data_IF_504512814825
#
_entry.id   IF_504512814825
#
_cell.length_a   1.000
_cell.length_b   1.000
_cell.length_c   1.000
_cell.angle_alpha   90.00
_cell.angle_beta   90.00
_cell.angle_gamma   90.00
#
_symmetry.space_group_name_H-M   'P 1'
#
loop_
_entity.id
_entity.type
_entity.pdbx_description
1 polymer ?
#
# COMPACT_ATOMS: atom_id res chain seq x y z
N UNK A 1 -29.66 3.92 -3.40
CA UNK A 1 -27.94 4.09 -3.23
C UNK A 1 -27.44 3.12 -4.59
N UNK A 2 -26.95 4.17 -5.74
CA UNK A 2 -26.79 3.70 -6.47
C UNK A 2 -25.44 3.32 -7.13
N UNK A 3 -25.18 1.98 -7.49
CA UNK A 3 -23.70 1.81 -7.84
C UNK A 3 -23.04 2.43 -8.69
N UNK A 4 -22.39 3.23 -8.94
CA UNK A 4 -21.59 4.00 -9.77
C UNK A 4 -21.03 3.53 -10.33
N UNK A 5 -20.90 1.87 -10.93
CA UNK A 5 -20.19 0.71 -12.10
C UNK A 5 -21.07 -0.41 -12.46
N UNK A 6 -21.70 0.04 -13.36
CA UNK A 6 -21.58 -1.51 -13.92
C UNK A 6 -21.24 -2.37 -13.78
N UNK A 7 -21.85 -4.02 -13.78
CA UNK A 7 -20.72 -4.83 -13.90
C UNK A 7 -20.26 -5.36 -14.67
N UNK A 8 -18.59 -5.40 -14.35
CA UNK A 8 -18.18 -5.16 -16.10
C UNK A 8 -17.49 -3.99 -16.28
N UNK A 9 -17.31 -3.54 -15.42
CA UNK A 9 -16.61 -2.10 -15.64
C UNK A 9 -15.26 -2.36 -15.37
N UNK A 10 -14.34 -1.58 -16.17
CA UNK A 10 -12.21 -1.92 -15.73
C UNK A 10 -12.71 -0.22 -15.51
N UNK A 11 -11.97 0.11 -14.47
CA UNK A 11 -10.89 1.12 -13.54
C UNK A 11 -9.61 1.56 -13.85
N UNK A 12 -9.14 2.10 -15.01
CA UNK A 12 -7.85 2.22 -15.56
C UNK A 12 -6.90 3.29 -14.47
N UNK A 13 -6.00 2.66 -13.93
CA UNK A 13 -5.01 3.79 -13.15
C UNK A 13 -3.95 3.96 -14.00
N UNK A 14 -3.05 4.94 -13.58
CA UNK A 14 -1.92 5.72 -14.19
C UNK A 14 -0.86 5.44 -12.77
N UNK A 15 0.31 5.41 -13.42
CA UNK A 15 1.42 5.47 -12.17
C UNK A 15 2.73 6.38 -12.97
N UNK A 16 3.45 7.35 -11.75
CA UNK A 16 4.41 8.20 -12.35
C UNK A 16 5.28 8.36 -11.54
N UNK A 17 6.66 7.83 -12.15
CA UNK A 17 7.69 7.73 -10.85
C UNK A 17 9.15 9.31 -11.39
N UNK A 18 8.71 10.66 -10.52
CA UNK A 18 9.03 11.49 -10.75
C UNK A 18 11.10 10.85 -11.11
N UNK A 19 11.35 10.52 -10.49
CA UNK A 19 13.06 9.67 -10.41
C UNK A 19 13.78 9.94 -11.33
N UNK A 20 13.08 9.65 -12.99
CA UNK A 20 14.19 10.06 -14.14
C UNK A 20 13.86 11.39 -14.39
N UNK A 21 12.69 12.32 -14.32
CA UNK A 21 13.07 13.40 -14.09
C UNK A 21 14.00 14.14 -13.28
N UNK A 22 13.75 13.82 -11.61
CA UNK A 22 14.82 14.26 -10.93
C UNK A 22 16.16 14.40 -11.43
N UNK A 23 16.57 13.02 -11.84
CA UNK A 23 18.10 12.59 -12.09
C UNK A 23 18.43 13.35 -13.56
N UNK A 24 17.55 14.33 -14.51
CA UNK A 24 17.58 14.80 -15.25
C UNK A 24 18.26 16.51 -14.93
N UNK A 25 17.10 17.06 -14.34
CA UNK A 25 16.49 18.28 -13.71
C UNK A 25 17.23 18.56 -12.52
N UNK A 26 17.58 17.81 -11.53
CA UNK A 26 18.46 17.97 -10.12
C UNK A 26 17.28 19.12 -9.54
N UNK A 27 16.11 18.77 -9.57
CA UNK A 27 14.99 18.69 -8.54
C UNK A 27 14.57 17.43 -8.31
N UNK A 28 14.22 17.65 -6.67
CA UNK A 28 13.71 16.50 -5.81
C UNK A 28 12.47 15.83 -6.31
N UNK A 29 13.08 14.67 -6.19
CA UNK A 29 11.57 13.83 -6.60
C UNK A 29 10.22 14.43 -5.74
N UNK A 30 9.97 14.14 -4.48
CA UNK A 30 9.30 14.96 -3.70
C UNK A 30 8.70 16.62 -4.28
N UNK A 31 9.69 17.40 -4.45
CA UNK A 31 9.09 18.37 -4.88
C UNK A 31 8.36 17.94 -6.21
N UNK A 32 8.64 17.74 -7.18
CA UNK A 32 8.14 17.22 -8.78
C UNK A 32 6.81 16.89 -8.33
N UNK A 33 6.92 15.65 -7.77
CA UNK A 33 5.10 15.05 -7.33
C UNK A 33 4.23 15.93 -6.67
N UNK A 34 4.84 16.93 -5.47
CA UNK A 34 3.75 17.93 -5.13
C UNK A 34 3.84 19.05 -6.02
N UNK A 35 4.67 19.73 -6.36
CA UNK A 35 4.67 20.58 -7.40
C UNK A 35 3.57 20.45 -9.01
N UNK A 36 3.64 19.38 -8.75
CA UNK A 36 2.84 18.70 -10.35
C UNK A 36 1.28 18.64 -9.73
N UNK A 37 1.19 17.67 -8.61
CA UNK A 37 -0.11 17.94 -7.95
C UNK A 37 -1.03 19.24 -8.17
N UNK A 38 -0.42 20.49 -7.23
CA UNK A 38 -0.55 21.54 -7.03
C UNK A 38 -0.99 22.61 -8.36
N UNK A 39 -0.02 21.89 -9.18
CA UNK A 39 -0.42 22.54 -10.68
C UNK A 39 -1.89 22.13 -11.42
N UNK A 40 -2.20 21.22 -10.69
CA UNK A 40 -3.56 21.00 -11.25
C UNK A 40 -4.95 22.06 -10.64
N UNK A 41 -4.86 22.86 -9.60
CA UNK A 41 -5.28 24.26 -9.20
C UNK A 41 -6.65 23.60 -8.53
N UNK A 42 -6.51 22.33 -8.15
CA UNK A 42 -8.27 21.50 -7.10
C UNK A 42 -8.33 22.57 -6.22
N UNK A 43 -9.53 22.70 -6.31
CA UNK A 43 -10.37 23.82 -5.15
C UNK A 43 -10.68 23.43 -3.97
N UNK A 44 -10.66 22.03 -3.20
CA UNK A 44 -10.74 21.43 -2.57
C UNK A 44 -10.06 21.26 -1.37
N UNK A 45 -10.53 22.27 -0.11
CA UNK A 45 -9.64 22.27 0.91
C UNK A 45 -9.31 21.49 1.58
N UNK A 46 -9.79 20.49 1.75
CA UNK A 46 -9.96 19.33 2.47
C UNK A 46 -8.71 18.17 2.04
N UNK A 47 -8.34 18.04 0.62
CA UNK A 47 -7.68 17.87 -0.25
C UNK A 47 -5.97 18.85 -0.09
N UNK A 48 -6.13 19.88 -0.39
CA UNK A 48 -5.34 20.96 0.09
C UNK A 48 -4.47 20.71 1.01
N UNK A 49 -5.46 20.58 2.37
CA UNK A 49 -4.59 20.89 3.40
C UNK A 49 -4.37 19.23 3.58
N UNK A 50 -5.05 17.85 3.42
CA UNK A 50 -3.99 16.90 3.49
C UNK A 50 -2.84 16.76 2.84
N UNK A 51 -2.88 17.49 1.64
CA UNK A 51 -1.54 17.46 0.60
C UNK A 51 -0.21 18.08 1.27
N UNK A 52 -0.63 19.09 1.94
CA UNK A 52 0.18 19.67 2.77
C UNK A 52 0.81 19.47 3.92
N UNK A 53 -0.28 18.85 5.12
CA UNK A 53 0.65 18.14 5.75
C UNK A 53 1.14 16.94 5.36
N UNK A 54 0.84 15.90 4.42
CA UNK A 54 2.01 14.75 3.93
C UNK A 54 3.37 15.40 3.57
N UNK A 55 3.49 16.41 2.77
CA UNK A 55 4.07 17.33 2.18
C UNK A 55 5.06 17.32 3.51
N UNK A 56 4.70 18.31 4.23
CA UNK A 56 5.78 18.99 5.71
C UNK A 56 6.38 17.61 6.07
N UNK A 57 5.12 16.23 6.39
CA UNK A 57 6.00 15.27 7.28
C UNK A 57 6.84 14.55 6.25
N UNK A 58 7.22 15.03 4.45
CA UNK A 58 7.93 13.97 3.70
C UNK A 58 9.45 14.92 3.61
N UNK A 59 9.48 16.12 3.80
CA UNK A 59 10.26 17.05 4.13
C UNK A 59 11.37 17.12 4.98
N UNK A 60 10.07 16.84 6.26
CA UNK A 60 11.00 16.88 7.66
C UNK A 60 11.47 15.39 7.78
N UNK A 61 11.31 14.26 7.36
CA UNK A 61 11.82 12.99 7.36
C UNK A 61 13.11 13.00 6.38
N UNK A 62 13.56 13.85 5.61
CA UNK A 62 14.95 14.17 4.90
C UNK A 62 15.48 12.75 4.94
N UNK A 63 15.62 12.36 4.14
CA UNK A 63 16.17 11.08 3.39
C UNK A 63 16.31 9.57 4.48
N UNK A 64 14.93 9.23 4.81
CA UNK A 64 14.65 7.82 5.04
C UNK A 64 13.91 7.28 4.32
N UNK A 65 13.35 8.41 2.68
CA UNK A 65 12.88 7.18 1.91
C UNK A 65 13.78 7.03 1.14
N UNK A 66 13.26 5.75 0.32
CA UNK A 66 13.71 5.17 -0.84
C UNK A 66 13.21 5.88 -2.10
N UNK A 67 13.73 7.19 -2.65
CA UNK A 67 13.56 8.02 -3.76
C UNK A 67 13.47 7.86 -4.99
N UNK A 68 13.85 6.41 -5.29
CA UNK A 68 13.75 5.58 -6.35
C UNK A 68 12.22 5.10 -6.47
N UNK A 69 11.55 5.03 -4.90
CA UNK A 69 10.42 4.08 -5.43
C UNK A 69 9.16 4.89 -5.11
N UNK A 70 9.60 6.27 -4.57
CA UNK A 70 8.37 7.88 -5.17
C UNK A 70 7.32 7.75 -6.01
N UNK A 71 5.96 7.98 -6.26
CA UNK A 71 5.46 8.03 -7.12
C UNK A 71 3.72 8.91 -6.67
N UNK A 72 3.47 8.81 -7.88
CA UNK A 72 2.27 9.45 -7.78
C UNK A 72 1.26 8.68 -8.62
N UNK A 73 -0.29 8.34 -8.17
CA UNK A 73 -0.64 7.63 -9.17
C UNK A 73 -2.84 8.20 -8.99
N UNK A 74 -3.20 8.16 -9.98
CA UNK A 74 -4.67 8.34 -9.84
C UNK A 74 -5.25 7.59 -10.41
N UNK A 75 -6.64 7.84 -10.21
CA UNK A 75 -7.81 7.15 -11.00
C UNK A 75 -8.07 7.61 -12.00
N UNK A 76 -7.73 6.64 -13.60
CA UNK A 76 -8.33 7.45 -14.90
C UNK A 76 -9.78 7.55 -14.78
N UNK A 77 -10.59 8.25 -13.70
CA UNK A 77 -11.97 8.12 -14.47
C UNK A 77 -12.17 9.75 -14.21
N UNK A 78 -13.72 10.30 -14.42
CA UNK A 78 -14.07 11.79 -14.05
C UNK A 78 -13.23 12.50 -12.88
N UNK A 79 -12.61 13.25 -13.41
CA UNK A 79 -12.05 14.31 -12.44
C UNK A 79 -12.28 14.60 -11.17
N UNK A 80 -13.74 15.15 -11.40
CA UNK A 80 -14.57 14.76 -9.88
C UNK A 80 -14.40 14.06 -9.04
N UNK A 81 -14.51 12.44 -9.44
CA UNK A 81 -14.35 11.36 -8.69
C UNK A 81 -13.22 10.85 -8.50
N UNK A 82 -11.91 11.42 -8.95
CA UNK A 82 -10.66 10.68 -9.47
C UNK A 82 -10.29 10.70 -7.66
N UNK A 83 -9.32 10.09 -7.73
CA UNK A 83 -8.56 10.42 -6.29
C UNK A 83 -7.00 10.30 -6.26
N UNK A 84 -5.87 10.85 -5.94
CA UNK A 84 -4.46 10.91 -6.46
C UNK A 84 -4.20 10.00 -4.91
N UNK A 85 -3.06 9.46 -5.42
CA UNK A 85 -2.23 8.77 -4.34
C UNK A 85 -0.51 8.87 -4.33
N UNK A 86 -0.26 9.19 -3.53
CA UNK A 86 1.22 9.53 -3.59
C UNK A 86 1.65 8.37 -2.53
N UNK A 87 2.87 7.70 -2.86
CA UNK A 87 3.54 6.29 -2.38
C UNK A 87 5.03 7.24 -2.31
N UNK A 88 5.42 6.64 -1.31
CA UNK A 88 6.99 6.55 -0.91
C UNK A 88 7.41 4.94 -0.46
N UNK A 89 8.61 4.44 -0.31
CA UNK A 89 9.73 3.59 0.34
C UNK A 89 10.52 3.73 1.44
N UNK A 90 10.03 3.22 1.92
CA UNK A 90 10.57 3.38 3.25
C UNK A 90 11.11 2.19 4.10
N UNK A 91 12.46 1.63 4.37
CA UNK A 91 13.25 0.75 5.11
C UNK A 91 12.89 0.92 6.08
N UNK A 92 11.89 0.16 6.56
CA UNK A 92 11.41 0.33 7.97
C UNK A 92 12.62 -0.97 8.70
N UNK A 93 12.86 -0.44 9.76
CA UNK A 93 13.87 -1.43 11.02
C UNK A 93 12.77 -1.78 12.31
N UNK A 94 11.61 -1.51 12.29
CA UNK A 94 11.30 -1.89 13.62
C UNK A 94 9.24 -1.40 13.27
N UNK A 95 8.74 -2.11 14.66
CA UNK A 95 7.40 -1.88 14.38
C UNK A 95 6.81 -0.03 14.79
N UNK A 96 7.82 0.10 15.71
CA UNK A 96 7.41 1.58 16.25
C UNK A 96 7.94 2.39 15.38
N UNK A 97 8.83 2.24 14.35
CA UNK A 97 8.92 2.95 13.30
C UNK A 97 7.78 3.03 12.07
N UNK A 98 7.27 1.54 12.15
CA UNK A 98 6.31 1.80 11.46
C UNK A 98 5.10 2.45 12.09
N UNK A 99 4.75 2.22 13.35
CA UNK A 99 3.66 2.82 13.71
C UNK A 99 3.95 5.05 13.43
N UNK A 100 4.77 5.29 14.15
CA UNK A 100 5.16 6.47 13.93
C UNK A 100 5.17 7.19 12.25
N UNK A 101 5.54 6.48 11.17
CA UNK A 101 4.68 6.10 9.89
C UNK A 101 3.27 6.59 9.54
N UNK A 102 2.99 5.58 10.29
CA UNK A 102 1.49 5.22 10.40
C UNK A 102 0.65 6.48 10.59
N UNK A 103 1.41 7.25 11.52
CA UNK A 103 0.89 8.24 11.93
C UNK A 103 1.17 9.74 11.62
N UNK A 104 1.97 9.56 10.51
CA UNK A 104 2.99 10.73 10.24
C UNK A 104 3.91 11.62 11.30
N UNK A 105 4.75 10.42 12.38
CA UNK A 105 4.78 11.82 12.89
C UNK A 105 4.21 11.84 13.85
N UNK A 106 3.28 11.59 14.09
CA UNK A 106 1.89 11.52 14.95
C UNK A 106 0.98 12.46 14.73
N UNK A 107 0.91 13.67 13.41
CA UNK A 107 -0.15 14.39 12.74
C UNK A 107 -1.43 13.35 12.61
N UNK A 108 -1.16 12.52 12.81
CA UNK A 108 -2.48 11.36 12.27
C UNK A 108 -2.50 10.41 13.58
N UNK A 109 -4.05 10.73 14.22
CA UNK A 109 -4.48 10.03 15.28
C UNK A 109 -6.16 9.79 15.09
N UNK A 110 -6.52 8.75 16.31
CA UNK A 110 -7.68 8.38 16.62
C UNK A 110 -8.32 6.96 16.08
N UNK A 111 -8.76 6.59 16.20
CA UNK A 111 -9.69 5.64 16.26
C UNK A 111 -9.12 4.30 15.25
N UNK A 112 -9.81 5.00 14.15
CA UNK A 112 -9.32 4.42 12.35
C UNK A 112 -7.95 4.11 12.38
N UNK A 113 -7.14 5.13 12.82
CA UNK A 113 -5.53 4.45 12.37
C UNK A 113 -4.55 3.67 13.78
N UNK A 114 -5.31 3.65 14.70
CA UNK A 114 -5.32 2.55 15.83
C UNK A 114 -5.72 0.91 15.12
N UNK A 115 -6.84 1.28 14.41
CA UNK A 115 -7.40 0.03 14.10
C UNK A 115 -6.37 -0.71 13.01
N UNK A 116 -6.18 0.18 12.60
CA UNK A 116 -5.28 0.29 10.92
C UNK A 116 -3.65 -0.63 11.42
N UNK A 117 -3.70 0.15 12.16
CA UNK A 117 -2.39 0.00 12.86
C UNK A 117 -2.38 -1.80 13.60
N UNK A 118 -3.62 -2.25 14.45
CA UNK A 118 -3.44 -3.41 14.72
C UNK A 118 -3.04 -4.67 13.53
N UNK A 119 -3.77 -4.08 12.07
CA UNK A 119 -3.54 -4.92 11.16
C UNK A 119 -2.04 -5.28 11.07
N UNK A 120 -1.23 -3.97 10.60
CA UNK A 120 -0.11 -3.99 10.43
C UNK A 120 1.04 -4.95 11.09
N UNK A 121 0.24 -4.78 12.73
CA UNK A 121 1.50 -5.80 13.98
C UNK A 121 1.28 -6.81 13.55
N UNK A 122 -0.34 -7.21 13.38
CA UNK A 122 -0.10 -8.61 13.56
C UNK A 122 0.63 -9.26 12.30
N UNK A 123 0.37 -8.63 10.69
CA UNK A 123 1.20 -8.96 10.24
C UNK A 123 2.86 -8.97 9.96
N UNK A 124 3.11 -7.87 10.71
CA UNK A 124 4.59 -7.73 11.26
C UNK A 124 4.91 -8.70 11.89
N UNK A 125 4.63 -9.23 13.23
CA UNK A 125 4.88 -10.34 13.91
C UNK A 125 5.02 -11.33 13.27
N UNK A 126 4.08 -12.29 12.17
CA UNK A 126 4.06 -13.02 11.34
C UNK A 126 5.14 -13.18 10.34
N UNK A 127 5.49 -12.24 9.88
CA UNK A 127 5.89 -11.67 8.28
C UNK A 127 7.54 -11.38 8.86
N UNK A 128 7.91 -10.57 9.97
CA UNK A 128 9.08 -10.42 10.17
C UNK A 128 9.85 -10.99 11.81
N UNK A 129 8.95 -11.22 12.38
CA UNK A 129 9.45 -11.35 13.75
C UNK A 129 9.81 -12.80 13.87
N UNK A 130 8.63 -13.70 13.18
CA UNK A 130 8.59 -14.83 13.55
C UNK A 130 9.47 -14.98 11.91
N UNK A 131 9.63 -16.73 11.34
CA UNK A 131 9.40 -17.41 9.92
C UNK A 131 8.35 -16.68 8.96
N UNK A 132 8.62 -15.83 8.14
CA UNK A 132 7.43 -15.66 7.43
C UNK A 132 7.02 -16.59 6.44
N UNK A 133 5.35 -16.75 6.40
CA UNK A 133 4.67 -18.09 5.55
C UNK A 133 4.03 -17.57 4.65
N UNK A 134 3.48 -18.13 3.66
CA UNK A 134 2.01 -17.86 3.27
C UNK A 134 0.60 -18.61 3.90
N UNK A 135 1.08 -19.17 5.31
CA UNK A 135 -0.15 -18.72 6.14
C UNK A 135 -0.42 -17.35 6.62
N UNK A 136 0.56 -16.07 6.83
CA UNK A 136 0.39 -15.27 7.00
C UNK A 136 -0.63 -14.45 6.90
N UNK A 137 -1.01 -14.64 5.61
CA UNK A 137 -2.25 -14.23 5.02
C UNK A 137 -3.34 -14.75 5.40
N UNK A 138 -3.55 -16.23 5.17
CA UNK A 138 -4.20 -16.87 5.98
C UNK A 138 -5.19 -16.41 7.38
N UNK A 139 -3.76 -16.70 8.10
CA UNK A 139 -3.76 -16.29 9.62
C UNK A 139 -5.06 -14.85 10.05
N UNK A 140 -4.86 -13.40 9.09
CA UNK A 140 -5.14 -12.61 9.02
C UNK A 140 -6.06 -12.75 8.36
N UNK A 141 -6.79 -13.30 7.32
CA UNK A 141 -8.77 -13.63 6.51
C UNK A 141 -9.26 -14.18 8.18
N UNK A 142 -8.61 -15.45 9.09
CA UNK A 142 -9.41 -15.68 10.30
C UNK A 142 -9.66 -14.94 11.11
N UNK A 143 -8.72 -14.08 11.24
CA UNK A 143 -8.44 -12.73 12.63
C UNK A 143 -9.95 -11.87 11.83
N UNK A 144 -10.12 -11.48 10.28
CA UNK A 144 -11.12 -10.89 10.11
C UNK A 144 -12.48 -11.67 10.44
N UNK A 145 -12.38 -12.97 10.34
CA UNK A 145 -13.60 -13.69 10.39
C UNK A 145 -14.01 -14.00 8.92
N UNK A 146 -13.16 -14.10 7.90
CA UNK A 146 -13.49 -14.09 6.22
C UNK A 146 -13.17 -15.13 5.66
N UNK A 147 -13.92 -16.59 6.69
CA UNK A 147 -13.78 -17.73 6.13
C UNK A 147 -14.05 -18.04 4.89
N UNK A 148 -14.57 -18.09 3.97
CA UNK A 148 -14.93 -17.76 2.57
C UNK A 148 -13.64 -17.65 2.11
N UNK A 149 -12.63 -15.93 2.28
CA UNK A 149 -12.01 -15.64 1.60
C UNK A 149 -10.82 -17.15 2.07
N UNK A 150 -10.53 -17.59 3.73
CA UNK A 150 -9.40 -18.06 3.87
C UNK A 150 -9.52 -19.57 3.03
N UNK A 151 -10.57 -19.97 3.16
CA UNK A 151 -11.06 -21.50 2.00
C UNK A 151 -10.31 -21.26 0.60
N UNK A 152 -10.73 -20.16 -0.24
CA UNK A 152 -10.80 -19.32 -1.38
C UNK A 152 -9.18 -19.22 -1.46
N UNK A 153 -8.61 -18.69 -1.08
CA UNK A 153 -6.75 -18.38 -0.58
C UNK A 153 -6.54 -19.48 -0.80
N UNK A 154 -7.13 -20.67 0.27
CA UNK A 154 -6.34 -21.71 0.06
C UNK A 154 -6.14 -22.60 -1.29
N UNK A 155 -7.31 -22.69 -1.46
CA UNK A 155 -7.85 -23.11 -2.65
C UNK A 155 -6.44 -22.69 -4.48
N UNK A 156 -6.42 -21.73 -4.19
CA UNK A 156 -5.75 -20.92 -5.48
C UNK A 156 -4.30 -21.01 -4.66
N UNK A 157 -3.83 -21.21 -3.94
CA UNK A 157 -2.52 -21.08 -3.70
C UNK A 157 -1.92 -22.62 -4.16
N UNK A 158 -2.90 -23.57 -3.21
CA UNK A 158 -2.97 -25.05 -3.75
C UNK A 158 -2.44 -25.07 -5.59
N UNK A 159 -3.59 -24.79 -6.54
CA UNK A 159 -3.50 -24.41 -7.41
C UNK A 159 -2.47 -23.61 -8.58
N UNK A 160 -2.36 -22.37 -7.86
CA UNK A 160 -1.40 -21.61 -8.55
C UNK A 160 0.08 -22.32 -8.45
N UNK A 161 0.47 -22.77 -7.15
CA UNK A 161 1.89 -23.06 -6.59
C UNK A 161 1.91 -24.59 -6.02
N UNK A 162 1.08 -25.43 -6.56
CA UNK A 162 0.51 -26.94 -6.45
C UNK A 162 2.21 -28.05 -6.69
N UNK A 163 2.99 -27.68 -7.12
CA UNK A 163 4.40 -27.97 -7.13
C UNK A 163 5.62 -27.93 -6.30
N UNK A 164 4.65 -29.18 -5.26
CA UNK A 164 6.03 -29.61 -4.51
C UNK A 164 6.89 -28.66 -3.32
N UNK A 165 6.50 -27.48 -3.83
CA UNK A 165 7.18 -26.85 -2.95
C UNK A 165 6.94 -26.17 -1.68
N UNK A 166 7.79 -26.61 -0.58
CA UNK A 166 7.80 -26.76 0.72
C UNK A 166 6.77 -25.51 1.77
N UNK A 167 6.37 -25.36 2.52
CA UNK A 167 5.51 -24.81 3.74
C UNK A 167 6.82 -23.52 3.85
N UNK A 168 7.57 -23.11 3.23
CA UNK A 168 8.35 -22.11 3.43
C UNK A 168 8.76 -21.16 1.89
N UNK A 169 8.15 -21.38 1.09
CA UNK A 169 8.25 -20.50 -0.17
C UNK A 169 7.63 -19.46 0.37
N UNK A 170 8.93 -18.21 0.73
CA UNK A 170 8.47 -16.51 0.81
C UNK A 170 8.01 -16.26 -0.37
N UNK A 171 7.90 -16.81 -1.59
CA UNK A 171 8.28 -16.21 -3.29
C UNK A 171 6.84 -15.90 -3.63
N UNK A 172 6.04 -16.65 -2.83
CA UNK A 172 4.52 -16.85 -3.75
C UNK A 172 3.94 -15.27 -3.65
N UNK A 173 4.34 -14.30 -2.97
CA UNK A 173 4.00 -12.96 -3.27
C UNK A 173 5.33 -11.75 -3.20
N UNK A 174 5.29 -10.93 -3.57
CA UNK A 174 5.57 -9.90 -3.84
C UNK A 174 5.28 -8.92 -2.39
N UNK A 175 4.29 -8.74 -2.37
CA UNK A 175 3.52 -7.30 -1.94
C UNK A 175 2.30 -7.52 -0.74
N UNK A 176 2.36 -7.24 0.10
CA UNK A 176 1.08 -7.25 0.74
C UNK A 176 0.63 -5.73 0.96
N UNK A 177 -0.40 -5.96 0.68
CA UNK A 177 -0.73 -3.45 0.76
C UNK A 177 -2.34 -3.78 2.26
N UNK A 178 -2.14 -3.50 2.95
CA UNK A 178 -3.44 -3.48 3.92
C UNK A 178 -3.17 -1.86 4.26
N UNK A 179 -4.88 -1.60 4.26
CA UNK A 179 -5.45 -0.51 4.89
C UNK A 179 -6.31 -0.62 5.51
N UNK A 180 -6.93 0.60 5.86
CA UNK A 180 -8.44 0.40 6.94
C UNK A 180 -9.06 1.52 7.09
N UNK A 181 -10.46 1.22 6.64
CA UNK A 181 -11.24 2.45 6.11
C UNK A 181 -12.56 2.77 7.37
N UNK A 182 -12.59 3.69 7.73
CA UNK A 182 -13.77 3.67 8.93
C UNK A 182 -15.07 3.49 8.71
N UNK A 183 -15.40 3.28 7.18
CA UNK A 183 -17.07 2.70 6.62
C UNK A 183 -16.55 1.31 6.24
N UNK A 184 -16.17 1.28 5.51
CA UNK A 184 -15.71 -0.23 4.62
C UNK A 184 -14.74 -1.33 5.18
N UNK A 185 -14.18 -0.92 6.44
CA UNK A 185 -13.71 -1.83 7.62
C UNK A 185 -11.92 -2.15 7.00
N UNK A 186 -11.18 -3.36 7.50
CA UNK A 186 -10.45 -3.43 6.74
C UNK A 186 -10.39 -3.62 5.25
N UNK A 187 -9.21 -3.37 4.55
CA UNK A 187 -8.62 -3.76 3.46
C UNK A 187 -7.29 -4.52 2.93
N UNK A 188 -7.40 -5.86 2.32
CA UNK A 188 -5.75 -6.30 1.97
C UNK A 188 -5.78 -6.69 0.67
N UNK A 189 -4.75 -6.14 0.17
CA UNK A 189 -4.64 -6.77 -1.32
C UNK A 189 -3.19 -7.39 -1.55
N UNK A 190 -3.18 -8.26 -2.35
CA UNK A 190 -1.65 -9.57 -2.18
C UNK A 190 -1.19 -9.38 -3.82
N UNK A 191 -0.22 -9.22 -3.68
CA UNK A 191 0.32 -9.30 -4.59
C UNK A 191 1.36 -10.01 -5.22
N UNK A 192 0.60 -10.95 -5.57
CA UNK A 192 1.32 -12.69 -6.06
C UNK A 192 2.61 -12.23 -6.97
N UNK A 193 3.86 -13.50 -6.72
CA UNK A 193 4.59 -13.23 -7.92
C UNK A 193 4.10 -14.23 -9.14
N UNK A 194 4.00 -13.09 -10.03
CA UNK A 194 3.69 -14.07 -11.68
C UNK A 194 4.22 -14.95 -11.95
N UNK A 195 5.71 -14.80 -11.73
CA UNK A 195 6.69 -15.26 -12.40
C UNK A 195 6.71 -17.17 -11.70
N UNK A 196 5.80 -17.39 -10.81
CA UNK A 196 5.89 -18.39 -9.75
C UNK A 196 7.47 -18.12 -9.17
N UNK A 197 7.12 -19.61 -8.50
CA UNK A 197 8.46 -19.39 -7.40
C UNK A 197 9.94 -19.64 -8.19
N UNK A 198 10.57 -18.98 -8.07
CA UNK A 198 11.51 -19.15 -8.86
C UNK A 198 12.74 -20.09 -8.58
N UNK A 199 13.29 -21.17 -9.36
CA UNK A 199 14.22 -22.23 -8.30
C UNK A 199 15.27 -21.86 -7.89
N UNK A 200 14.96 -22.15 -6.65
CA UNK A 200 16.30 -21.89 -6.44
C UNK A 200 17.54 -23.00 -6.56
N UNK A 201 18.35 -22.56 -7.29
CA UNK A 201 19.46 -23.23 -7.99
C UNK A 201 20.75 -23.08 -6.74
#
# INVERSE_FOLDING_TARGET
MDSIWAEGAFMPKSYFMPSIRSAVTGVEAAQIMFDSIRKLGLKNPNFNSALDMLHDWIISTNGCFMEHWDGVSYDAINAEKARIKVYTGINMRSLEQAREIRMLGGMLQGDVIDKGFELVKRLWRRLIDEEPSTYAVMEMLEYLGWDEQVQTHRALMDEAWSLNQTKKSFFAFNYIWVTYHNIKGPYITIYGNPSGPRPVF
#
